data_IF_006870987636
#
_entry.id   IF_006870987636
#
_cell.length_a   1.000
_cell.length_b   1.000
_cell.length_c   1.000
_cell.angle_alpha   90.00
_cell.angle_beta   90.00
_cell.angle_gamma   90.00
#
_symmetry.space_group_name_H-M   'P 1'
#
loop_
_entity.id
_entity.type
_entity.pdbx_description
1 polymer ?
#
# COMPACT_ATOMS: atom_id res chain seq x y z
N UNK A 1 -88.54 10.86 -29.89
CA UNK A 1 -88.28 9.77 -28.63
C UNK A 1 -87.29 9.63 -28.64
N UNK A 2 -86.41 10.82 -27.94
CA UNK A 2 -85.19 10.85 -28.11
C UNK A 2 -84.41 11.47 -26.14
N UNK A 3 -85.16 10.72 -25.58
CA UNK A 3 -85.09 11.20 -23.82
C UNK A 3 -84.91 10.06 -23.18
N UNK A 4 -84.69 8.81 -23.54
CA UNK A 4 -84.46 7.36 -22.83
C UNK A 4 -82.78 7.20 -22.70
N UNK A 5 -81.58 7.68 -23.71
CA UNK A 5 -80.89 7.44 -23.53
C UNK A 5 -80.13 8.38 -22.78
N UNK A 6 -80.24 9.51 -21.93
CA UNK A 6 -79.30 10.42 -20.74
C UNK A 6 -79.94 9.90 -19.64
N UNK A 7 -80.67 8.60 -19.07
CA UNK A 7 -80.71 8.43 -17.66
C UNK A 7 -79.88 6.77 -17.45
N UNK A 8 -79.29 6.52 -18.37
CA UNK A 8 -78.12 5.23 -18.02
C UNK A 8 -76.66 5.82 -18.03
N UNK A 9 -76.82 6.83 -18.64
CA UNK A 9 -74.80 7.25 -18.99
C UNK A 9 -74.97 8.00 -17.95
N UNK A 10 -75.95 8.49 -17.15
CA UNK A 10 -75.34 9.11 -15.06
C UNK A 10 -75.46 8.10 -14.16
N UNK A 11 -76.14 7.05 -14.70
CA UNK A 11 -76.24 6.06 -13.43
C UNK A 11 -74.62 5.22 -14.11
N UNK A 12 -74.22 5.07 -14.88
CA UNK A 12 -72.55 4.43 -15.30
C UNK A 12 -71.74 5.69 -14.52
N UNK A 13 -72.07 6.55 -14.68
CA UNK A 13 -71.04 7.98 -14.49
C UNK A 13 -70.98 7.88 -12.79
N UNK A 14 -71.94 7.42 -12.40
CA UNK A 14 -72.25 7.79 -10.59
C UNK A 14 -71.73 6.55 -10.19
N UNK A 15 -71.84 5.48 -10.55
CA UNK A 15 -71.18 3.87 -9.99
C UNK A 15 -69.86 3.81 -10.52
N UNK A 16 -69.37 5.10 -11.39
CA UNK A 16 -67.92 4.63 -11.87
C UNK A 16 -67.01 5.80 -10.84
N UNK A 17 -67.66 6.42 -10.33
CA UNK A 17 -67.08 8.00 -9.53
C UNK A 17 -66.91 7.15 -8.06
N UNK A 18 -68.27 6.27 -7.49
CA UNK A 18 -67.89 5.96 -6.31
C UNK A 18 -66.86 5.24 -6.43
N UNK A 19 -66.85 4.26 -7.29
CA UNK A 19 -65.67 2.81 -7.19
C UNK A 19 -64.14 3.66 -7.03
N UNK A 20 -64.16 4.89 -7.82
CA UNK A 20 -62.67 5.33 -8.22
C UNK A 20 -62.29 6.07 -6.56
N UNK A 21 -62.89 6.09 -5.82
CA UNK A 21 -62.26 7.20 -4.46
C UNK A 21 -61.96 5.77 -3.28
N UNK A 22 -62.97 4.81 -3.64
CA UNK A 22 -62.26 3.62 -2.76
C UNK A 22 -61.04 3.06 -3.63
N UNK A 23 -60.24 3.16 -4.11
CA UNK A 23 -59.16 2.18 -5.05
C UNK A 23 -57.90 3.13 -4.95
N UNK A 24 -57.81 4.54 -4.37
CA UNK A 24 -56.40 5.27 -4.27
C UNK A 24 -56.39 5.79 -3.02
N UNK A 25 -57.64 5.21 -1.92
CA UNK A 25 -56.65 5.29 -0.46
C UNK A 25 -55.74 4.48 -0.37
N UNK A 26 -54.39 4.58 -0.83
CA UNK A 26 -53.19 4.58 -0.58
C UNK A 26 -53.37 3.82 1.16
N UNK A 27 -53.11 2.55 1.80
CA UNK A 27 -53.25 1.81 2.99
C UNK A 27 -52.24 3.35 3.62
N UNK A 28 -53.19 3.75 4.99
CA UNK A 28 -52.40 4.73 5.75
C UNK A 28 -50.98 3.81 5.80
N UNK A 29 -49.68 4.34 5.53
CA UNK A 29 -48.52 4.24 5.46
C UNK A 29 -48.71 3.58 7.23
N UNK A 30 -48.92 2.46 8.04
CA UNK A 30 -48.04 1.75 8.98
C UNK A 30 -46.83 2.17 8.86
N UNK A 31 -46.29 2.74 9.42
CA UNK A 31 -45.28 3.20 9.84
C UNK A 31 -45.04 2.06 10.75
N UNK A 32 -44.66 0.96 10.79
CA UNK A 32 -43.91 -0.50 11.69
C UNK A 32 -43.83 0.91 12.80
N UNK A 33 -44.49 0.47 13.65
CA UNK A 33 -44.34 0.83 15.34
C UNK A 33 -43.05 0.11 15.67
N UNK A 34 -41.99 1.06 15.83
CA UNK A 34 -40.89 0.80 16.18
C UNK A 34 -40.45 -0.11 17.46
N UNK A 35 -40.73 -1.61 17.51
CA UNK A 35 -40.66 -2.05 18.33
C UNK A 35 -39.47 -1.66 19.18
N UNK A 36 -39.93 -2.24 20.90
CA UNK A 36 -38.47 -1.94 21.55
C UNK A 36 -37.37 -2.57 21.23
N UNK A 37 -36.11 -1.96 21.20
CA UNK A 37 -34.92 -2.49 20.93
C UNK A 37 -33.78 -2.30 21.34
N UNK A 38 -32.61 -3.22 21.60
CA UNK A 38 -31.70 -2.46 22.20
C UNK A 38 -30.38 -1.97 21.22
N UNK A 39 -29.89 -0.63 21.69
CA UNK A 39 -29.35 0.16 20.85
C UNK A 39 -27.38 -0.17 22.26
N UNK A 40 -26.21 -0.57 21.12
CA UNK A 40 -25.15 -0.38 22.00
C UNK A 40 -24.30 0.55 21.44
N UNK A 41 -23.81 1.60 21.54
CA UNK A 41 -22.90 2.56 21.28
C UNK A 41 -21.58 3.03 22.38
N UNK A 42 -20.71 3.67 21.79
CA UNK A 42 -19.49 3.87 22.72
C UNK A 42 -18.37 4.12 21.90
N UNK A 43 -17.20 3.44 22.68
CA UNK A 43 -15.84 2.85 22.33
C UNK A 43 -15.47 2.18 20.55
N UNK A 44 -15.12 2.89 19.34
CA UNK A 44 -14.95 2.47 18.37
C UNK A 44 -13.60 1.55 18.13
N UNK A 45 -12.85 2.26 18.41
CA UNK A 45 -11.03 1.73 18.84
C UNK A 45 -10.62 1.94 20.13
N UNK A 46 -9.94 1.10 20.70
CA UNK A 46 -9.15 0.97 21.78
C UNK A 46 -7.75 0.16 21.56
N UNK A 47 -6.42 0.65 22.26
CA UNK A 47 -5.87 -0.12 22.32
C UNK A 47 -5.77 -1.63 22.79
N UNK A 48 -4.94 -2.39 22.64
CA UNK A 48 -4.68 -4.00 23.36
C UNK A 48 -4.23 -3.49 24.48
N UNK A 49 -4.65 -3.77 25.50
CA UNK A 49 -4.53 -4.20 27.27
C UNK A 49 -4.73 -3.11 27.55
N UNK A 50 -5.91 -2.36 27.12
CA UNK A 50 -6.51 -1.23 27.45
C UNK A 50 -7.97 -1.43 28.12
N UNK A 51 -8.63 -0.47 28.65
CA UNK A 51 -10.08 -0.37 29.30
C UNK A 51 -10.83 0.42 28.19
N UNK A 52 -11.85 0.20 28.35
CA UNK A 52 -13.02 0.70 27.50
C UNK A 52 -14.71 0.56 27.63
N UNK A 53 -15.40 1.31 27.51
CA UNK A 53 -16.57 1.64 28.09
C UNK A 53 -17.96 1.49 26.96
N UNK A 54 -19.03 0.79 26.67
CA UNK A 54 -20.00 1.16 25.58
C UNK A 54 -21.48 1.05 26.48
N UNK A 55 -22.43 2.03 25.88
CA UNK A 55 -23.51 2.22 26.81
C UNK A 55 -24.42 1.59 25.93
N UNK A 56 -25.31 0.87 26.96
CA UNK A 56 -26.27 0.45 26.35
C UNK A 56 -27.81 1.22 26.55
N UNK A 57 -28.55 1.23 25.86
CA UNK A 57 -29.66 2.01 25.77
C UNK A 57 -31.23 1.04 25.05
N UNK A 58 -32.26 1.64 25.39
CA UNK A 58 -33.35 1.04 24.46
C UNK A 58 -34.10 2.23 23.69
N UNK A 59 -34.68 1.89 22.75
CA UNK A 59 -35.35 2.46 21.38
C UNK A 59 -36.65 2.13 21.46
N UNK A 60 -37.62 2.93 20.51
CA UNK A 60 -38.85 2.38 20.57
C UNK A 60 -39.68 2.00 22.04
N UNK A 61 -39.42 2.73 22.86
CA UNK A 61 -39.95 2.37 24.24
C UNK A 61 -41.38 2.64 24.08
N UNK A 62 -42.47 2.33 23.78
CA UNK A 62 -43.80 3.02 23.80
C UNK A 62 -44.52 2.55 24.94
N UNK A 63 -44.10 1.60 25.99
CA UNK A 63 -44.97 1.49 27.37
C UNK A 63 -43.84 1.07 28.28
N UNK A 64 -44.34 1.68 29.49
CA UNK A 64 -43.30 1.58 30.67
C UNK A 64 -42.51 0.40 30.81
N UNK A 65 -41.75 0.10 31.43
CA UNK A 65 -40.51 -0.74 31.25
C UNK A 65 -39.96 -0.74 32.83
N UNK A 66 -40.17 -1.80 33.80
CA UNK A 66 -39.75 -1.84 35.11
C UNK A 66 -38.78 -3.05 35.43
N UNK A 67 -38.50 -3.87 34.39
CA UNK A 67 -37.09 -5.06 34.93
C UNK A 67 -37.10 -5.32 33.58
N UNK A 68 -35.59 -5.91 33.06
CA UNK A 68 -34.55 -5.93 31.99
C UNK A 68 -34.00 -7.15 32.01
N UNK A 69 -33.83 -8.34 31.02
CA UNK A 69 -32.95 -9.46 31.30
C UNK A 69 -31.92 -9.40 29.60
N UNK A 70 -31.04 -9.13 30.02
CA UNK A 70 -30.29 -9.09 28.35
C UNK A 70 -29.16 -10.51 28.79
N UNK A 71 -29.33 -10.87 27.21
CA UNK A 71 -27.88 -11.74 27.14
C UNK A 71 -26.87 -11.13 26.26
N UNK A 72 -25.80 -10.75 26.63
CA UNK A 72 -24.26 -10.17 25.40
C UNK A 72 -23.67 -11.36 25.50
N UNK A 73 -22.83 -11.44 24.10
CA UNK A 73 -22.53 -12.40 23.53
C UNK A 73 -21.21 -11.65 23.39
N UNK A 74 -20.17 -12.07 23.54
CA UNK A 74 -18.64 -11.11 22.59
C UNK A 74 -17.50 -12.46 22.53
N UNK A 75 -16.27 -11.80 22.16
CA UNK A 75 -15.04 -12.52 21.57
C UNK A 75 -14.26 -12.76 23.11
N UNK A 76 -14.31 -14.00 24.03
CA UNK A 76 -13.44 -14.12 25.24
C UNK A 76 -12.32 -14.34 25.18
N UNK A 77 -11.53 -14.52 23.63
CA UNK A 77 -10.41 -14.78 23.16
C UNK A 77 -9.38 -12.96 23.41
N UNK A 78 -10.59 -12.04 23.09
CA UNK A 78 -10.34 -10.65 22.92
C UNK A 78 -10.23 -9.68 23.53
N UNK A 79 -11.89 -10.24 24.83
CA UNK A 79 -11.86 -9.34 25.77
C UNK A 79 -12.58 -10.36 26.74
N UNK A 80 -12.18 -8.59 28.10
CA UNK A 80 -12.97 -9.34 29.24
C UNK A 80 -14.09 -8.36 29.67
N UNK A 81 -15.07 -8.62 30.35
CA UNK A 81 -16.39 -8.29 30.82
C UNK A 81 -15.32 -7.16 32.30
N UNK A 82 -15.59 -6.34 32.21
CA UNK A 82 -15.24 -5.73 33.82
C UNK A 82 -16.57 -5.82 34.74
N UNK A 83 -17.00 -5.33 34.56
CA UNK A 83 -18.59 -4.77 34.62
C UNK A 83 -19.69 -4.13 34.21
N UNK A 84 -20.91 -3.87 35.01
CA UNK A 84 -22.08 -2.75 34.48
C UNK A 84 -22.47 -1.82 35.62
N UNK A 85 -22.45 -0.57 35.33
CA UNK A 85 -22.92 0.48 36.16
C UNK A 85 -24.48 0.82 35.54
N UNK A 86 -25.27 0.98 36.07
CA UNK A 86 -26.69 2.00 35.94
C UNK A 86 -26.21 3.49 36.01
N UNK A 87 -27.18 4.02 34.82
CA UNK A 87 -26.67 5.41 34.21
C UNK A 87 -28.42 6.29 34.57
N UNK A 88 -29.26 5.07 35.03
CA UNK A 88 -30.20 5.87 35.29
C UNK A 88 -30.61 5.80 37.12
N UNK A 89 -30.87 7.05 37.61
CA UNK A 89 -31.41 6.73 38.96
C UNK A 89 -32.59 6.06 39.45
N UNK A 90 -32.32 5.33 40.24
CA UNK A 90 -33.24 4.06 40.86
C UNK A 90 -33.58 3.12 40.05
N UNK A 91 -32.93 2.77 38.13
CA UNK A 91 -32.98 1.90 37.94
C UNK A 91 -31.61 1.05 38.22
N UNK A 92 -31.55 -0.40 38.49
CA UNK A 92 -30.59 -1.01 39.49
C UNK A 92 -29.94 -2.66 38.94
N UNK A 93 -29.18 -2.67 38.91
CA UNK A 93 -28.52 -4.22 38.53
C UNK A 93 -28.68 -5.23 39.30
N UNK A 94 -29.51 -6.20 39.69
CA UNK A 94 -29.84 -7.08 40.44
C UNK A 94 -29.14 -7.90 40.50
N UNK A 95 -28.92 -8.41 39.05
CA UNK A 95 -28.10 -10.17 38.70
C UNK A 95 -27.34 -9.76 37.35
N UNK A 96 -25.70 -10.60 37.53
CA UNK A 96 -25.40 -10.38 36.84
C UNK A 96 -24.49 -11.83 36.97
N UNK A 97 -24.24 -12.38 35.85
CA UNK A 97 -23.52 -13.75 35.43
C UNK A 97 -22.34 -13.36 34.43
N UNK A 98 -21.52 -14.57 34.66
CA UNK A 98 -20.27 -14.40 33.67
C UNK A 98 -20.13 -15.88 33.07
N UNK A 99 -19.92 -15.64 32.02
CA UNK A 99 -18.96 -17.43 31.18
C UNK A 99 -18.24 -16.40 30.00
N UNK A 100 -17.23 -17.19 30.18
CA UNK A 100 -16.27 -17.04 28.52
C UNK A 100 -17.94 -17.18 27.51
N UNK A 101 -17.50 -16.06 26.33
CA UNK A 101 -18.52 -15.47 25.16
C UNK A 101 -19.58 -15.00 25.92
N UNK A 102 -20.22 -15.10 27.18
CA UNK A 102 -21.52 -14.98 27.60
C UNK A 102 -21.77 -14.35 29.17
N UNK A 103 -22.01 -12.71 28.92
CA UNK A 103 -22.96 -12.23 29.94
C UNK A 103 -24.26 -12.25 30.07
N UNK A 104 -24.65 -12.06 30.83
CA UNK A 104 -26.72 -11.83 31.11
C UNK A 104 -26.07 -10.73 32.73
N UNK A 105 -27.25 -9.99 32.55
CA UNK A 105 -27.50 -8.80 33.39
C UNK A 105 -28.81 -8.78 33.38
N UNK A 106 -29.62 -8.81 34.71
CA UNK A 106 -31.08 -7.96 35.09
C UNK A 106 -30.91 -7.27 35.60
N UNK A 107 -31.92 -5.95 35.23
CA UNK A 107 -31.89 -4.97 36.04
C UNK A 107 -33.32 -4.40 36.35
N UNK A 108 -33.77 -3.90 37.37
CA UNK A 108 -35.44 -3.71 37.95
C UNK A 108 -35.18 -2.00 38.34
N UNK A 109 -36.25 -1.59 37.93
CA UNK A 109 -36.47 -0.14 38.32
C UNK A 109 -37.35 -0.18 39.92
N UNK A 110 -36.61 0.80 40.82
CA UNK A 110 -36.93 0.92 42.25
C UNK A 110 -38.26 1.87 42.69
N UNK A 111 -39.43 0.67 41.75
CA UNK A 111 -40.68 1.67 41.83
C UNK A 111 -41.14 2.25 40.92
N UNK A 112 -42.44 2.84 40.32
CA UNK A 112 -43.45 3.42 39.46
C UNK A 112 -42.46 4.74 39.08
N UNK A 113 -41.75 5.22 39.84
CA UNK A 113 -41.23 6.85 39.69
C UNK A 113 -40.15 6.87 38.63
N UNK A 114 -39.54 5.56 38.66
CA UNK A 114 -37.92 5.21 38.09
C UNK A 114 -37.92 4.19 36.94
N UNK A 115 -39.50 4.30 36.35
CA UNK A 115 -39.44 3.53 35.19
C UNK A 115 -39.04 3.78 33.85
N UNK A 116 -38.41 3.05 32.60
CA UNK A 116 -38.06 3.53 32.04
C UNK A 116 -39.50 3.50 30.89
N UNK A 117 -39.93 5.05 30.80
CA UNK A 117 -40.85 5.55 29.79
C UNK A 117 -40.77 5.81 28.04
N UNK A 118 -39.48 6.07 28.13
CA UNK A 118 -38.84 6.39 26.73
C UNK A 118 -37.69 5.90 26.49
N UNK A 119 -37.39 6.09 25.19
CA UNK A 119 -36.18 5.94 24.47
C UNK A 119 -34.72 6.75 25.53
N UNK A 120 -33.76 5.82 26.43
CA UNK A 120 -33.02 5.96 27.12
C UNK A 120 -32.04 5.13 27.24
N UNK A 121 -30.59 5.86 27.45
CA UNK A 121 -29.50 5.10 27.84
C UNK A 121 -29.47 4.26 29.15
N UNK A 122 -29.28 3.52 29.52
CA UNK A 122 -29.66 2.93 30.60
C UNK A 122 -28.37 2.43 31.83
N UNK A 123 -27.29 1.46 30.64
CA UNK A 123 -26.43 0.78 31.58
C UNK A 123 -24.74 1.23 30.69
N UNK A 124 -23.91 1.28 31.42
CA UNK A 124 -22.43 1.39 30.89
C UNK A 124 -22.12 0.29 31.28
N UNK A 125 -21.43 -0.03 30.02
CA UNK A 125 -20.46 -1.76 30.36
C UNK A 125 -19.50 -1.51 30.49
N UNK A 126 -18.54 -1.60 31.54
CA UNK A 126 -16.79 -1.86 31.51
C UNK A 126 -16.38 -3.14 30.85
N UNK A 127 -15.37 -2.93 29.98
CA UNK A 127 -14.55 -3.77 28.53
C UNK A 127 -13.56 -3.88 29.20
N UNK A 128 -12.54 -4.53 29.01
CA UNK A 128 -10.68 -4.19 28.67
C UNK A 128 -10.77 -5.03 27.34
N UNK A 129 -10.12 -4.86 26.66
CA UNK A 129 -9.16 -5.34 25.24
C UNK A 129 -8.03 -6.57 25.82
N UNK A 130 -8.04 -7.71 25.84
CA UNK A 130 -6.80 -8.50 26.40
C UNK A 130 -5.80 -7.73 25.24
N UNK A 131 -4.88 -8.05 25.73
CA UNK A 131 -3.46 -7.82 25.50
C UNK A 131 -3.12 -9.14 23.29
N UNK A 132 -3.20 -8.58 22.55
CA UNK A 132 -3.60 -9.02 21.27
C UNK A 132 -1.55 -8.97 20.83
N UNK A 133 -1.23 -9.77 19.79
CA UNK A 133 0.07 -9.74 19.22
C UNK A 133 -0.32 -9.01 18.04
N UNK A 134 -1.92 -8.96 17.77
CA UNK A 134 -1.88 -8.31 16.04
C UNK A 134 -2.63 -7.26 16.24
N UNK A 135 -3.54 -6.38 15.36
CA UNK A 135 -4.81 -5.50 15.35
C UNK A 135 -5.77 -6.62 14.96
N UNK A 136 -6.95 -6.54 15.92
CA UNK A 136 -8.16 -7.44 15.27
C UNK A 136 -9.30 -6.72 15.90
N UNK A 137 -10.49 -6.86 15.17
CA UNK A 137 -12.03 -6.38 15.48
C UNK A 137 -12.84 -7.56 16.50
N UNK A 138 -13.02 -6.77 17.24
CA UNK A 138 -14.15 -7.40 18.39
C UNK A 138 -15.51 -7.17 18.28
N UNK A 139 -16.37 -8.27 18.47
CA UNK A 139 -17.74 -7.42 18.41
C UNK A 139 -18.88 -8.19 19.88
N UNK A 140 -19.56 -7.26 20.54
CA UNK A 140 -20.22 -7.48 21.69
C UNK A 140 -22.13 -7.14 20.92
N UNK A 141 -22.41 -7.98 21.18
CA UNK A 141 -24.00 -8.22 20.58
C UNK A 141 -24.71 -8.55 22.07
N UNK A 142 -25.68 -8.12 22.01
CA UNK A 142 -27.15 -8.13 22.58
C UNK A 142 -27.43 -8.98 21.76
N UNK A 143 -27.90 -10.61 22.31
CA UNK A 143 -28.54 -11.52 21.70
C UNK A 143 -29.71 -11.75 21.91
N UNK A 144 -30.30 -11.48 23.29
CA UNK A 144 -31.38 -11.79 23.73
C UNK A 144 -31.71 -10.09 24.83
N UNK A 145 -32.88 -9.84 24.28
CA UNK A 145 -33.33 -8.56 25.22
C UNK A 145 -35.21 -9.15 25.53
N UNK A 146 -35.20 -9.15 26.98
CA UNK A 146 -36.52 -9.54 27.47
C UNK A 146 -36.87 -8.16 28.18
N UNK A 147 -37.81 -7.25 28.47
CA UNK A 147 -38.38 -6.27 28.79
C UNK A 147 -39.45 -6.70 29.54
N UNK A 148 -40.30 -6.57 30.84
CA UNK A 148 -41.10 -6.35 31.32
C UNK A 148 -41.79 -5.05 31.77
N UNK A 149 -43.66 -5.10 31.85
CA UNK A 149 -43.88 -4.18 32.77
C UNK A 149 -44.83 -4.06 34.17
N UNK A 150 -45.57 -3.39 34.87
CA UNK A 150 -45.95 -3.61 36.00
C UNK A 150 -47.20 -4.37 36.12
N UNK A 151 -47.51 -5.00 35.09
CA UNK A 151 -48.28 -6.02 35.25
C UNK A 151 -47.40 -7.59 34.87
N UNK A 152 -45.84 -7.36 35.01
CA UNK A 152 -45.55 -8.63 34.91
C UNK A 152 -45.84 -9.01 33.40
N UNK A 153 -46.04 -8.60 32.57
CA UNK A 153 -46.00 -9.24 30.91
C UNK A 153 -44.72 -8.51 30.41
N UNK A 154 -43.87 -9.96 29.87
CA UNK A 154 -42.56 -9.77 29.21
C UNK A 154 -43.02 -9.96 27.63
N UNK A 155 -41.89 -8.95 27.36
CA UNK A 155 -41.81 -8.93 25.71
C UNK A 155 -40.21 -8.59 25.37
N UNK A 156 -40.49 -9.55 24.24
CA UNK A 156 -38.76 -9.67 23.74
C UNK A 156 -38.38 -8.53 22.45
N UNK A 157 -37.03 -7.82 22.84
CA UNK A 157 -36.87 -6.81 21.60
C UNK A 157 -35.93 -7.04 21.13
N UNK A 158 -35.73 -6.13 20.33
CA UNK A 158 -34.45 -6.19 19.30
C UNK A 158 -33.32 -6.08 20.02
N UNK A 159 -31.91 -7.29 19.34
CA UNK A 159 -31.07 -7.28 19.90
C UNK A 159 -30.64 -6.17 18.99
N UNK A 160 -28.73 -6.28 19.51
CA UNK A 160 -27.93 -4.87 18.96
C UNK A 160 -26.48 -5.29 18.62
N UNK A 161 -25.74 -4.91 17.86
CA UNK A 161 -24.08 -5.12 17.97
C UNK A 161 -23.20 -4.45 17.73
N UNK A 162 -22.22 -4.17 18.57
CA UNK A 162 -21.50 -3.08 18.04
C UNK A 162 -20.33 -3.24 18.42
N UNK A 163 -18.97 -3.72 16.87
CA UNK A 163 -18.16 -3.48 16.52
C UNK A 163 -17.13 -2.54 17.42
N UNK A 164 -15.71 -2.99 17.52
CA UNK A 164 -14.70 -2.08 18.51
C UNK A 164 -13.66 -2.69 17.49
N UNK A 165 -12.51 -1.78 17.11
CA UNK A 165 -11.46 -2.23 16.74
C UNK A 165 -10.20 -1.96 17.44
N UNK A 166 -9.87 -3.17 17.77
CA UNK A 166 -8.92 -3.25 18.86
C UNK A 166 -7.34 -2.96 18.19
N UNK A 167 -6.15 -1.96 18.32
CA UNK A 167 -5.47 -1.30 17.99
C UNK A 167 -4.17 -2.10 18.82
N UNK A 168 -3.24 -3.19 18.27
CA UNK A 168 -1.71 -3.08 18.61
C UNK A 168 -1.13 -2.17 18.10
N UNK A 169 -0.85 -1.16 19.46
CA UNK A 169 0.73 -0.13 19.74
C UNK A 169 1.83 -0.73 19.11
N UNK A 170 2.67 -0.52 18.49
CA UNK A 170 3.77 -1.34 17.73
C UNK A 170 4.36 -0.91 19.42
N UNK A 171 5.40 -2.52 20.10
CA UNK A 171 5.66 -1.59 21.25
C UNK A 171 6.48 -0.54 21.40
N UNK A 172 8.15 -0.63 20.09
CA UNK A 172 8.53 0.11 19.60
C UNK A 172 8.85 1.24 18.87
N UNK A 173 6.86 1.78 19.05
CA UNK A 173 6.65 3.25 18.60
C UNK A 173 6.34 3.90 19.61
N UNK A 174 7.05 4.63 19.69
CA UNK A 174 6.87 5.43 21.28
C UNK A 174 6.59 7.09 21.02
N UNK A 175 6.42 7.52 19.46
CA UNK A 175 6.09 8.81 19.19
C UNK A 175 4.50 8.61 18.81
N UNK A 176 4.46 7.63 18.24
CA UNK A 176 2.73 7.23 17.64
C UNK A 176 2.42 7.42 16.39
N UNK A 177 3.58 7.74 15.52
CA UNK A 177 3.87 7.66 14.16
C UNK A 177 3.65 6.99 12.81
N UNK A 178 3.95 5.54 13.51
CA UNK A 178 3.33 4.36 13.08
C UNK A 178 4.72 3.89 12.57
N UNK A 179 5.99 4.85 12.37
CA UNK A 179 7.67 4.01 12.05
C UNK A 179 8.39 3.86 13.21
N UNK A 180 8.87 3.18 12.95
CA UNK A 180 10.26 2.39 13.98
C UNK A 180 11.44 3.50 13.76
N UNK A 181 11.77 4.69 14.14
CA UNK A 181 12.92 5.63 13.98
C UNK A 181 13.64 5.78 14.53
N UNK A 182 14.99 6.09 14.71
CA UNK A 182 15.96 7.31 15.84
C UNK A 182 15.28 7.93 16.22
N UNK A 183 13.90 8.25 16.04
CA UNK A 183 13.60 8.93 16.92
C UNK A 183 12.93 8.25 17.93
N UNK A 184 12.31 7.10 17.95
CA UNK A 184 12.17 6.40 18.95
C UNK A 184 12.55 6.03 19.83
N UNK A 185 13.98 5.64 19.29
CA UNK A 185 14.71 5.22 20.27
C UNK A 185 15.53 6.52 21.11
N UNK A 186 15.45 7.36 20.45
CA UNK A 186 16.35 8.58 21.11
C UNK A 186 15.19 8.69 22.79
N UNK A 187 14.03 8.58 22.39
CA UNK A 187 12.81 8.80 23.28
C UNK A 187 13.61 7.97 24.55
N UNK A 188 13.57 6.68 24.16
CA UNK A 188 13.86 5.07 25.04
C UNK A 188 15.10 5.72 25.56
N UNK A 189 16.07 6.15 25.07
CA UNK A 189 17.46 6.39 25.33
C UNK A 189 17.18 7.75 26.78
N UNK A 190 16.28 8.26 26.29
CA UNK A 190 15.96 9.87 27.41
C UNK A 190 15.80 9.04 28.58
N UNK A 191 14.67 7.66 28.78
CA UNK A 191 14.11 7.35 30.04
C UNK A 191 15.31 6.27 30.47
N UNK A 192 16.47 5.85 29.74
CA UNK A 192 17.34 4.87 30.33
C UNK A 192 17.94 4.97 32.18
N UNK A 193 17.72 4.36 32.63
CA UNK A 193 17.96 4.07 34.26
C UNK A 193 16.45 3.89 34.87
N UNK A 194 15.56 4.89 33.88
CA UNK A 194 14.10 5.07 35.03
C UNK A 194 13.43 3.46 35.11
N UNK A 195 13.15 3.52 36.73
CA UNK A 195 12.01 2.55 37.01
C UNK A 195 10.83 2.44 37.68
N UNK A 196 10.17 1.96 37.60
CA UNK A 196 8.57 1.64 37.80
C UNK A 196 8.05 2.27 39.33
N UNK A 197 9.58 2.34 40.35
CA UNK A 197 9.66 3.22 42.16
C UNK A 197 9.94 4.74 41.45
N UNK A 198 9.86 5.25 39.96
CA UNK A 198 10.13 6.75 39.86
C UNK A 198 8.79 7.90 39.88
N UNK A 199 9.04 8.38 41.01
CA UNK A 199 7.77 9.61 41.00
C UNK A 199 7.34 9.97 39.94
N UNK A 200 7.97 9.72 38.64
CA UNK A 200 7.86 10.58 37.45
C UNK A 200 7.89 9.15 36.00
N UNK A 201 7.45 7.81 36.52
CA UNK A 201 7.94 6.48 35.29
C UNK A 201 6.00 6.74 34.86
N UNK A 202 5.19 7.33 35.01
CA UNK A 202 3.57 7.84 34.16
C UNK A 202 4.48 8.26 32.95
N UNK A 203 5.14 9.39 33.38
CA UNK A 203 6.04 9.67 31.98
C UNK A 203 7.10 9.25 30.68
N UNK A 204 7.47 7.99 31.34
CA UNK A 204 8.61 7.12 31.20
C UNK A 204 7.91 5.79 30.63
N UNK A 205 6.97 5.43 31.36
CA UNK A 205 6.61 3.91 31.53
C UNK A 205 6.27 3.17 30.22
N UNK A 206 6.45 4.43 29.17
CA UNK A 206 6.20 3.94 27.26
C UNK A 206 7.41 3.52 27.02
N UNK A 207 8.49 3.32 27.43
CA UNK A 207 9.60 3.07 26.70
C UNK A 207 10.63 1.73 27.89
N UNK A 208 9.52 1.18 28.21
CA UNK A 208 9.53 0.06 28.72
C UNK A 208 8.74 -0.77 27.95
N UNK A 209 9.28 -1.44 26.97
CA UNK A 209 9.25 -2.21 26.28
C UNK A 209 9.23 -3.85 26.43
N UNK A 210 9.74 -4.21 27.53
CA UNK A 210 9.45 -5.25 27.46
C UNK A 210 8.51 -5.93 28.17
N UNK A 211 7.78 -4.55 29.38
CA UNK A 211 7.05 -4.72 30.32
C UNK A 211 7.91 -5.18 31.78
N UNK A 212 8.87 -5.13 32.03
CA UNK A 212 9.63 -5.68 33.04
C UNK A 212 9.87 -4.88 34.45
N UNK A 213 9.50 -3.39 34.25
CA UNK A 213 9.43 -2.33 35.19
C UNK A 213 10.64 -1.70 35.48
N UNK A 214 11.94 -1.30 34.63
CA UNK A 214 12.85 -0.73 33.98
C UNK A 214 12.67 -0.15 32.91
N UNK A 215 13.83 0.67 32.32
CA UNK A 215 14.24 1.07 30.87
C UNK A 215 15.70 0.81 31.09
N UNK A 216 15.57 -0.31 30.10
CA UNK A 216 17.65 -0.65 30.81
C UNK A 216 17.89 -1.09 28.64
N UNK A 217 19.13 -2.02 28.63
CA UNK A 217 19.51 -1.72 26.84
C UNK A 217 18.87 -2.70 26.50
N UNK A 218 17.82 -3.59 26.99
CA UNK A 218 17.22 -4.70 26.84
C UNK A 218 16.13 -3.89 26.13
N UNK A 219 15.41 -3.03 26.17
CA UNK A 219 14.37 -2.02 26.18
C UNK A 219 14.74 -1.40 24.35
N UNK A 220 15.76 -0.83 24.82
CA UNK A 220 16.76 -0.19 23.49
C UNK A 220 17.00 -1.15 22.61
N UNK A 221 17.22 -2.08 22.72
CA UNK A 221 18.20 -3.12 21.86
C UNK A 221 16.33 -3.51 20.78
N UNK A 222 15.37 -3.66 22.09
CA UNK A 222 13.92 -4.35 20.91
C UNK A 222 13.84 -2.99 19.77
N UNK A 223 13.89 -1.48 20.36
CA UNK A 223 13.57 -0.85 19.49
C UNK A 223 14.70 -1.00 18.36
N UNK A 224 15.81 -0.66 18.36
CA UNK A 224 16.57 -0.78 17.71
C UNK A 224 16.24 -2.18 16.21
N UNK A 225 16.16 -3.02 17.37
CA UNK A 225 15.69 -4.43 16.17
C UNK A 225 14.37 -3.75 15.41
N UNK A 226 13.82 -3.34 16.07
CA UNK A 226 12.54 -3.06 15.17
C UNK A 226 12.45 -2.43 14.30
N UNK A 227 13.58 -1.19 14.24
CA UNK A 227 14.06 -0.23 13.52
C UNK A 227 14.97 -0.97 12.05
N UNK A 228 15.60 -2.27 12.51
CA UNK A 228 15.98 -2.86 10.98
C UNK A 228 15.00 -4.07 10.58
N UNK A 229 13.82 -4.24 11.30
CA UNK A 229 13.03 -5.17 10.98
C UNK A 229 11.87 -4.61 9.80
N UNK A 230 11.31 -4.09 10.23
CA UNK A 230 10.89 -2.70 8.97
C UNK A 230 11.33 -2.68 8.07
N UNK A 231 12.78 -2.59 7.51
CA UNK A 231 13.24 -2.83 6.52
C UNK A 231 13.51 -4.10 5.83
N UNK A 232 12.86 -5.23 6.63
CA UNK A 232 12.83 -6.49 6.10
C UNK A 232 11.61 -7.05 5.23
N UNK A 233 10.33 -5.58 5.30
CA UNK A 233 9.29 -5.76 5.19
C UNK A 233 8.83 -5.59 3.89
N UNK A 234 9.79 -4.20 3.00
CA UNK A 234 9.65 -4.12 1.66
C UNK A 234 10.41 -5.05 1.12
N UNK A 235 9.64 -5.14 -0.37
CA UNK A 235 10.77 -6.69 -1.46
C UNK A 235 11.59 -5.67 -1.86
N UNK A 236 12.95 -6.03 -0.80
CA UNK A 236 14.33 -5.60 -1.50
C UNK A 236 14.55 -5.85 -2.94
N UNK A 237 14.73 -4.55 -3.12
CA UNK A 237 15.20 -4.51 -4.98
C UNK A 237 16.84 -5.27 -4.75
N UNK A 238 17.33 -5.62 -5.77
CA UNK A 238 18.94 -6.24 -5.83
C UNK A 238 19.70 -4.91 -5.76
N UNK A 239 20.71 -5.49 -4.73
CA UNK A 239 22.08 -4.48 -4.19
C UNK A 239 22.99 -4.74 -4.84
N UNK A 240 24.06 -3.83 -5.24
CA UNK A 240 24.98 -4.17 -6.12
C UNK A 240 25.82 -4.53 -5.23
N UNK A 241 27.07 -5.47 -5.44
CA UNK A 241 28.29 -5.51 -4.50
C UNK A 241 29.03 -5.11 -4.38
N UNK A 242 29.67 -4.64 -3.94
CA UNK A 242 30.78 -4.07 -3.16
C UNK A 242 31.64 -3.75 -4.16
N UNK A 243 32.17 -4.28 -4.96
CA UNK A 243 32.91 -3.86 -6.39
C UNK A 243 32.22 -2.67 -7.02
N UNK A 244 30.88 -2.98 -7.11
CA UNK A 244 29.63 -1.66 -8.08
C UNK A 244 30.65 -1.16 -9.08
N UNK A 245 31.24 -2.11 -10.07
CA UNK A 245 32.13 -1.83 -11.10
C UNK A 245 31.06 -2.06 -12.71
N UNK A 246 31.31 -1.50 -13.59
CA UNK A 246 30.89 -1.53 -15.29
C UNK A 246 32.12 -1.50 -15.93
N UNK A 247 32.62 -2.60 -16.66
CA UNK A 247 34.28 -2.54 -17.37
C UNK A 247 33.53 -2.59 -18.95
N UNK A 248 34.49 -1.88 -19.99
CA UNK A 248 34.27 -1.54 -20.83
C UNK A 248 35.50 -2.56 -21.60
N UNK A 249 35.25 -3.38 -22.90
CA UNK A 249 36.70 -3.95 -23.50
C UNK A 249 35.76 -4.23 -25.09
N UNK A 250 36.67 -4.19 -25.93
CA UNK A 250 36.30 -4.87 -27.25
C UNK A 250 36.17 -3.74 -27.93
N UNK A 251 36.55 -2.46 -27.25
CA UNK A 251 36.10 -0.84 -27.91
C UNK A 251 36.99 -0.78 -29.39
N UNK A 252 35.52 -0.58 -30.34
CA UNK A 252 35.68 -0.49 -31.51
C UNK A 252 35.09 1.22 -31.97
N UNK A 253 35.49 1.46 -32.63
CA UNK A 253 34.61 2.97 -33.55
C UNK A 253 33.35 2.98 -33.86
N UNK A 254 32.61 1.97 -33.63
CA UNK A 254 31.25 1.22 -34.01
C UNK A 254 30.64 0.34 -32.55
N UNK A 255 31.44 -0.02 -31.88
CA UNK A 255 31.01 -0.96 -30.85
C UNK A 255 31.53 -1.48 -29.27
N UNK A 256 31.45 -2.21 -28.89
CA UNK A 256 32.13 -2.30 -27.32
C UNK A 256 31.35 -3.25 -26.62
N UNK A 257 31.99 -3.81 -25.87
CA UNK A 257 31.36 -5.00 -25.16
C UNK A 257 31.43 -4.73 -23.55
N UNK A 258 30.04 -4.10 -22.87
CA UNK A 258 30.28 -4.38 -21.26
C UNK A 258 29.98 -5.78 -20.20
N UNK A 259 30.95 -5.07 -19.53
CA UNK A 259 31.00 -6.39 -18.39
C UNK A 259 30.83 -5.40 -17.20
N UNK A 260 30.07 -6.03 -16.21
CA UNK A 260 30.05 -4.95 -14.70
C UNK A 260 29.81 -6.76 -13.31
N UNK A 261 30.04 -5.98 -12.45
CA UNK A 261 30.16 -7.10 -11.53
C UNK A 261 28.75 -7.22 -10.75
N UNK A 262 28.39 -8.76 -10.60
CA UNK A 262 26.89 -9.03 -10.58
C UNK A 262 26.28 -8.63 -9.12
N UNK A 263 24.64 -8.09 -9.07
CA UNK A 263 24.17 -8.21 -8.06
C UNK A 263 23.47 -9.29 -7.38
N UNK A 264 23.43 -8.59 -5.93
CA UNK A 264 22.91 -9.97 -5.00
C UNK A 264 21.45 -9.13 -4.62
N UNK A 265 20.73 -10.41 -4.23
CA UNK A 265 19.10 -10.68 -3.70
C UNK A 265 18.97 -11.70 -3.12
N UNK A 266 18.34 -11.76 -2.21
CA UNK A 266 17.50 -13.17 -1.32
C UNK A 266 17.03 -13.97 -2.26
N UNK A 267 16.39 -13.14 -3.04
CA UNK A 267 15.07 -14.04 -4.41
C UNK A 267 15.97 -14.25 -5.51
N UNK A 268 16.76 -13.94 -5.46
CA UNK A 268 18.06 -14.02 -6.29
C UNK A 268 17.60 -12.98 -8.04
N UNK A 269 18.98 -12.71 -8.75
CA UNK A 269 18.70 -12.01 -9.53
C UNK A 269 18.70 -12.63 -10.87
N UNK A 270 17.46 -12.11 -11.40
CA UNK A 270 16.74 -12.82 -12.58
C UNK A 270 17.41 -12.03 -13.81
N UNK A 271 17.68 -10.72 -13.86
CA UNK A 271 18.02 -10.42 -15.30
C UNK A 271 18.97 -8.48 -14.95
N UNK A 272 19.42 -8.20 -15.97
CA UNK A 272 19.82 -6.99 -16.24
C UNK A 272 19.38 -5.90 -17.42
N UNK A 273 19.12 -4.56 -17.13
CA UNK A 273 18.79 -3.56 -17.93
C UNK A 273 19.89 -2.67 -18.17
N UNK A 274 20.55 -2.53 -19.58
CA UNK A 274 21.23 -1.57 -20.17
C UNK A 274 20.84 -0.45 -20.62
N UNK A 275 21.83 0.66 -20.06
CA UNK A 275 21.46 1.82 -20.73
C UNK A 275 22.61 2.52 -20.73
N UNK A 276 21.93 3.37 -22.29
CA UNK A 276 22.73 4.59 -23.23
C UNK A 276 22.57 5.51 -23.12
N UNK A 277 23.10 6.29 -22.31
CA UNK A 277 22.58 8.43 -21.96
C UNK A 277 20.96 8.22 -21.43
N UNK A 278 21.07 6.93 -20.36
CA UNK A 278 19.37 6.89 -19.56
C UNK A 278 18.10 6.79 -20.81
N UNK A 279 18.80 5.79 -21.47
CA UNK A 279 17.48 5.24 -22.57
C UNK A 279 18.15 3.65 -22.42
N UNK A 280 17.03 2.68 -22.35
CA UNK A 280 17.20 1.89 -21.90
C UNK A 280 17.39 1.16 -23.49
N UNK A 281 18.44 0.10 -24.03
CA UNK A 281 18.82 -0.24 -25.20
C UNK A 281 18.66 -1.89 -25.10
N UNK A 282 19.02 -2.62 -24.29
CA UNK A 282 18.22 -4.08 -23.75
C UNK A 282 18.25 -4.60 -22.79
N UNK A 283 18.13 -5.70 -22.39
CA UNK A 283 18.11 -6.92 -21.40
C UNK A 283 18.32 -7.80 -21.72
N UNK A 284 19.57 -8.41 -20.38
CA UNK A 284 19.90 -9.66 -20.82
C UNK A 284 19.96 -10.53 -19.12
N UNK A 285 20.08 -11.60 -19.08
CA UNK A 285 20.18 -12.38 -17.72
C UNK A 285 21.69 -12.63 -17.59
N UNK A 286 22.70 -12.49 -18.55
CA UNK A 286 23.97 -12.61 -18.05
C UNK A 286 24.76 -11.53 -17.55
N UNK A 287 26.15 -11.43 -17.05
CA UNK A 287 26.23 -10.20 -16.64
C UNK A 287 27.64 -9.73 -17.95
N UNK A 288 26.79 -9.50 -19.26
CA UNK A 288 27.76 -8.98 -20.48
C UNK A 288 26.74 -8.69 -21.28
N UNK A 289 27.38 -7.57 -21.95
CA UNK A 289 26.68 -7.29 -23.02
C UNK A 289 26.97 -6.31 -24.53
N UNK A 290 27.16 -7.34 -25.55
CA UNK A 290 28.07 -6.60 -26.96
C UNK A 290 27.24 -5.18 -27.43
N UNK A 291 27.55 -4.38 -27.86
CA UNK A 291 26.94 -3.24 -28.10
C UNK A 291 28.12 -2.97 -29.60
N UNK A 292 26.63 -2.45 -30.43
CA UNK A 292 27.19 -2.43 -32.28
C UNK A 292 26.42 -0.84 -32.60
N UNK A 293 26.66 -0.40 -33.45
CA UNK A 293 25.95 1.11 -34.16
C UNK A 293 26.53 2.08 -33.82
N UNK A 294 27.38 1.99 -32.87
CA UNK A 294 28.23 3.29 -32.41
C UNK A 294 28.59 4.41 -33.46
N UNK A 295 28.32 5.69 -33.29
CA UNK A 295 29.34 6.59 -34.05
C UNK A 295 30.32 6.94 -33.27
N UNK A 296 31.69 6.77 -34.14
CA UNK A 296 33.17 7.31 -33.82
C UNK A 296 33.50 8.53 -33.39
N UNK A 297 34.38 8.54 -32.41
CA UNK A 297 34.73 9.75 -31.98
C UNK A 297 33.82 10.20 -30.91
N UNK A 298 33.12 9.76 -30.25
CA UNK A 298 31.75 9.98 -29.74
C UNK A 298 31.72 9.57 -27.90
N UNK A 299 31.64 10.18 -27.20
CA UNK A 299 31.61 10.14 -25.65
C UNK A 299 29.71 9.40 -25.86
N UNK A 300 30.06 8.38 -24.84
CA UNK A 300 29.12 7.55 -24.62
C UNK A 300 28.92 7.28 -23.06
N UNK A 301 28.01 7.56 -22.15
CA UNK A 301 27.80 6.87 -20.88
C UNK A 301 26.61 5.68 -20.52
N UNK A 302 26.98 4.78 -19.97
CA UNK A 302 26.23 3.58 -20.08
C UNK A 302 25.88 3.18 -18.14
N UNK A 303 24.99 2.63 -17.89
CA UNK A 303 24.36 2.47 -16.94
C UNK A 303 24.10 0.81 -16.94
N UNK A 304 24.11 -0.12 -16.12
CA UNK A 304 23.29 -1.25 -15.59
C UNK A 304 22.56 -1.13 -14.46
N UNK A 305 21.22 -2.16 -14.49
CA UNK A 305 20.36 -1.96 -13.77
C UNK A 305 19.82 -3.53 -13.35
N UNK A 306 19.69 -4.17 -12.23
CA UNK A 306 19.40 -5.76 -11.79
C UNK A 306 18.04 -5.94 -11.27
N UNK A 307 17.37 -6.93 -11.65
CA UNK A 307 16.11 -6.91 -11.48
C UNK A 307 16.12 -8.55 -10.44
N UNK A 308 15.39 -8.79 -9.73
CA UNK A 308 15.13 -9.91 -8.49
C UNK A 308 14.09 -11.01 -9.07
N UNK A 309 13.27 -11.64 -8.94
CA UNK A 309 12.78 -12.91 -9.05
C UNK A 309 11.24 -12.12 -9.03
N UNK A 310 10.89 -10.90 -7.75
CA UNK A 310 9.59 -10.74 -7.76
C UNK A 310 9.52 -9.29 -8.75
N UNK A 311 10.07 -9.16 -9.74
CA UNK A 311 10.22 -8.10 -11.19
C UNK A 311 10.45 -6.96 -10.80
N UNK A 312 11.19 -6.65 -9.28
CA UNK A 312 11.65 -5.68 -8.86
C UNK A 312 13.19 -4.83 -9.71
N UNK A 313 13.33 -3.71 -9.78
CA UNK A 313 14.92 -2.84 -10.38
C UNK A 313 15.15 -2.15 -9.03
N UNK A 314 16.84 -2.65 -9.07
CA UNK A 314 17.54 -1.27 -8.84
C UNK A 314 17.35 -0.15 -9.78
N UNK A 315 17.93 0.87 -8.67
CA UNK A 315 18.08 2.41 -9.51
C UNK A 315 19.38 3.00 -9.35
N UNK A 316 20.79 2.55 -8.76
CA UNK A 316 21.75 2.82 -8.57
C UNK A 316 22.79 2.34 -8.88
N UNK A 317 22.68 1.19 -9.81
CA UNK A 317 23.67 0.54 -10.15
C UNK A 317 24.82 1.18 -11.03
N UNK A 318 25.65 0.85 -11.53
CA UNK A 318 27.46 1.17 -11.76
C UNK A 318 26.74 1.79 -13.40
N UNK A 319 27.65 2.81 -13.44
CA UNK A 319 27.87 3.63 -14.71
C UNK A 319 29.25 3.36 -14.99
N UNK A 320 29.47 3.64 -16.78
CA UNK A 320 30.90 4.04 -17.24
C UNK A 320 30.53 4.95 -18.31
N UNK A 321 31.49 5.54 -18.18
CA UNK A 321 31.54 6.67 -19.57
C UNK A 321 33.09 6.25 -20.63
N UNK A 322 32.54 6.22 -21.70
CA UNK A 322 33.74 6.06 -22.64
C UNK A 322 33.46 6.73 -23.85
N UNK A 323 34.67 6.88 -24.36
CA UNK A 323 34.71 7.42 -25.59
C UNK A 323 35.10 6.42 -27.10
N UNK A 324 34.00 6.26 -27.86
CA UNK A 324 34.73 5.75 -29.26
C UNK A 324 35.83 6.33 -29.59
N UNK A 325 36.78 5.08 -30.32
CA UNK A 325 38.26 5.62 -31.02
C UNK A 325 36.70 6.48 -32.66
N UNK A 326 38.23 7.38 -33.10
CA UNK A 326 37.66 8.00 -34.39
C UNK A 326 37.91 5.96 -35.25
N UNK A 327 37.04 6.66 -36.45
CA UNK A 327 37.27 4.87 -37.44
C UNK A 327 38.39 5.11 -38.62
N UNK A 328 39.18 4.28 -38.08
CA UNK A 328 40.14 4.16 -38.46
C UNK A 328 40.08 3.01 -40.18
N UNK A 329 39.44 3.71 -41.51
CA UNK A 329 39.13 3.42 -42.33
C UNK A 329 40.03 3.17 -43.51
N UNK A 330 40.75 2.67 -43.94
CA UNK A 330 42.08 2.45 -44.50
C UNK A 330 41.93 3.21 -45.93
N UNK A 331 40.50 3.42 -46.16
CA UNK A 331 40.55 4.23 -47.52
C UNK A 331 39.54 4.96 -47.26
N UNK A 332 39.29 5.70 -46.17
CA UNK A 332 39.14 6.70 -46.12
C UNK A 332 40.47 8.09 -46.35
N UNK A 333 40.43 8.57 -47.44
CA UNK A 333 41.15 9.84 -48.39
C UNK A 333 41.20 10.88 -47.77
N UNK A 334 40.12 11.16 -47.18
CA UNK A 334 39.76 12.85 -46.86
C UNK A 334 39.87 12.62 -45.02
N UNK A 335 39.85 12.20 -44.31
CA UNK A 335 39.87 11.84 -42.57
C UNK A 335 38.33 11.86 -42.27
N UNK A 336 37.23 11.87 -43.12
CA UNK A 336 35.99 12.31 -42.34
C UNK A 336 35.30 11.13 -42.01
N UNK A 337 36.15 10.05 -41.45
CA UNK A 337 35.53 8.53 -40.84
C UNK A 337 34.66 7.94 -41.65
N UNK A 338 34.57 8.51 -43.06
CA UNK A 338 33.17 7.85 -44.04
C UNK A 338 34.09 6.83 -45.07
N UNK A 339 33.54 5.74 -46.20
CA UNK A 339 33.89 5.84 -47.49
C UNK A 339 32.89 6.18 -47.99
N UNK A 340 33.03 7.27 -48.84
CA UNK A 340 31.76 7.90 -49.62
C UNK A 340 31.97 7.91 -50.74
N UNK A 341 30.75 8.60 -51.61
CA UNK A 341 31.43 9.15 -53.01
C UNK A 341 32.22 10.17 -53.12
N UNK A 342 32.63 11.11 -52.39
CA UNK A 342 33.88 11.76 -51.94
C UNK A 342 35.30 11.24 -51.80
N UNK A 343 35.43 9.84 -51.70
CA UNK A 343 36.25 9.15 -51.73
C UNK A 343 37.00 9.26 -53.48
N UNK A 344 35.99 8.69 -53.97
CA UNK A 344 35.97 8.94 -55.68
C UNK A 344 36.52 10.19 -56.71
N UNK A 345 35.83 11.35 -55.24
CA UNK A 345 36.48 12.18 -56.01
C UNK A 345 37.81 12.51 -55.83
N UNK A 346 38.35 12.61 -54.59
CA UNK A 346 39.89 12.14 -54.03
C UNK A 346 40.63 11.46 -55.48
N UNK A 347 40.37 10.25 -56.17
CA UNK A 347 41.00 9.51 -57.03
C UNK A 347 40.80 9.62 -58.35
N UNK A 348 39.73 10.57 -58.45
CA UNK A 348 39.47 11.43 -60.13
C UNK A 348 40.19 12.55 -60.10
N UNK A 349 40.39 13.27 -58.72
CA UNK A 349 41.30 14.33 -59.12
C UNK A 349 42.74 13.93 -59.73
N UNK A 350 43.00 12.68 -59.21
CA UNK A 350 44.40 12.65 -59.16
C UNK A 350 45.07 11.60 -60.78
N UNK A 351 43.94 10.80 -61.49
CA UNK A 351 43.41 10.27 -62.36
C UNK A 351 44.92 10.37 -63.61
N UNK A 352 45.44 9.74 -63.92
CA UNK A 352 46.70 9.92 -64.66
C UNK A 352 47.75 10.04 -64.48
N UNK A 353 47.89 10.49 -63.04
CA UNK A 353 49.10 10.64 -62.28
C UNK A 353 49.90 9.38 -62.17
N UNK A 354 51.30 9.17 -62.05
CA UNK A 354 51.84 8.01 -61.82
C UNK A 354 53.17 8.63 -60.42
N UNK A 355 53.64 7.25 -60.30
CA UNK A 355 54.69 7.62 -59.13
C UNK A 355 56.15 7.96 -59.80
N UNK A 356 56.17 8.26 -61.23
CA UNK A 356 57.50 9.40 -61.82
C UNK A 356 56.98 10.93 -61.59
N UNK A 357 55.75 11.46 -61.41
CA UNK A 357 55.63 12.80 -61.60
C UNK A 357 56.46 13.16 -60.21
N UNK A 358 56.51 14.38 -60.38
CA UNK A 358 57.64 15.53 -59.30
C UNK A 358 56.33 15.92 -58.28
N UNK A 359 55.32 15.63 -57.94
CA UNK A 359 54.49 16.15 -57.71
C UNK A 359 53.32 14.51 -56.64
N UNK A 360 53.93 13.55 -56.87
CA UNK A 360 53.18 12.20 -57.03
C UNK A 360 53.11 12.33 -55.07
N UNK A 361 54.09 12.61 -54.14
CA UNK A 361 53.65 12.46 -53.03
C UNK A 361 52.18 13.45 -52.64
N UNK A 362 51.51 13.94 -53.34
CA UNK A 362 50.76 14.73 -53.25
C UNK A 362 48.93 13.51 -53.79
N UNK A 363 49.54 12.84 -54.54
CA UNK A 363 48.39 11.93 -55.12
C UNK A 363 48.75 10.72 -54.48
N UNK A 364 49.65 10.22 -54.01
CA UNK A 364 50.01 9.02 -53.56
C UNK A 364 49.20 8.18 -52.56
N UNK A 365 48.16 9.01 -52.30
CA UNK A 365 46.71 8.51 -50.96
C UNK A 365 45.63 8.10 -52.28
N UNK A 366 45.61 8.49 -53.01
CA UNK A 366 44.72 8.33 -54.49
C UNK A 366 45.14 6.58 -55.51
N UNK A 367 46.04 6.31 -55.16
CA UNK A 367 46.79 4.81 -55.40
C UNK A 367 46.94 3.86 -54.21
N UNK A 368 45.33 3.48 -54.36
CA UNK A 368 44.69 2.67 -53.47
C UNK A 368 45.09 1.40 -53.72
N UNK A 369 45.53 0.89 -54.91
CA UNK A 369 46.06 -0.58 -55.44
C UNK A 369 47.50 -0.87 -55.24
N UNK A 370 48.62 0.65 -54.86
CA UNK A 370 49.35 0.45 -54.71
C UNK A 370 50.08 -0.27 -55.88
N UNK A 371 50.02 0.36 -56.99
CA UNK A 371 50.63 -0.19 -58.53
C UNK A 371 51.52 0.81 -58.94
N UNK A 372 51.80 2.02 -58.40
CA UNK A 372 52.37 3.43 -58.84
C UNK A 372 51.77 4.39 -59.77
N UNK A 373 50.11 4.00 -60.14
CA UNK A 373 49.58 4.58 -60.96
C UNK A 373 48.08 5.03 -60.66
N UNK A 374 47.67 6.48 -60.68
CA UNK A 374 46.18 6.80 -60.36
C UNK A 374 44.90 6.06 -61.83
N UNK A 375 44.49 5.29 -61.53
CA UNK A 375 43.55 5.00 -62.39
C UNK A 375 42.51 4.28 -62.43
N UNK A 376 41.69 3.82 -63.40
CA UNK A 376 40.19 3.00 -63.41
C UNK A 376 40.10 2.08 -61.98
N UNK A 377 41.24 1.30 -61.78
CA UNK A 377 41.35 -0.23 -60.94
C UNK A 377 41.38 0.45 -59.79
N UNK A 378 42.04 1.96 -59.26
CA UNK A 378 41.94 2.78 -57.91
C UNK A 378 40.40 2.92 -57.55
N UNK A 379 39.52 3.53 -58.51
CA UNK A 379 38.31 4.06 -58.89
C UNK A 379 36.91 2.31 -57.97
N UNK A 380 37.49 1.59 -58.77
CA UNK A 380 37.12 0.14 -58.78
C UNK A 380 37.05 -0.06 -57.30
N UNK A 381 38.17 0.14 -56.62
CA UNK A 381 38.33 -0.32 -55.23
C UNK A 381 37.19 0.29 -54.53
N UNK A 382 37.29 1.22 -54.70
CA UNK A 382 36.15 2.35 -53.63
C UNK A 382 34.97 1.85 -53.79
N UNK A 383 34.55 2.05 -55.18
CA UNK A 383 33.47 1.86 -55.79
C UNK A 383 32.97 0.38 -55.30
N UNK A 384 33.53 -0.63 -55.23
CA UNK A 384 33.25 -1.97 -55.24
C UNK A 384 32.85 -1.50 -53.24
N UNK A 385 33.21 -0.81 -52.51
CA UNK A 385 33.29 -1.14 -51.34
C UNK A 385 31.64 -0.09 -50.96
N UNK A 386 31.61 1.11 -52.02
CA UNK A 386 30.53 1.28 -52.07
C UNK A 386 28.92 0.77 -52.05
N UNK A 387 29.00 -0.42 -53.04
CA UNK A 387 28.32 -1.26 -53.78
C UNK A 387 27.83 -2.71 -53.13
N UNK A 388 28.07 -2.48 -51.81
CA UNK A 388 28.52 -3.26 -50.92
C UNK A 388 26.87 -2.55 -49.67
#
# INVERSE_FOLDING_TARGET
>A
MRMSRRKSEFIVLSILMLLFINLFAEPPITLAEESTHAVLSGTNTVQSGQPFNLTFGLRGVSQAIIAQDISITYDSEQLYFVGADSQKAGFSIVGQSEKPDQVRIIAISQGEAHTVKSDEDLLTLHWAAKQLASPSAAMVSITNLVISNAEGVELTGGGASHTIQITVGKPSDLNGDNQFTIGDLAIAARAYGKTSEDPDWSQYRRADVNHDGKVLIEDLSIIARAIFDQDATAPNKPVWTSEKRLTVTNVTYSGMTLTWSGAVDSSGVTGFKVYQEGREIGSVTDSVYAISGLAANRVYTFKVEARNASGLWSTDGPSVTVTTPTANLPLDLNGDNKISVSELAIIASAYSRTSNDPEWAKYVRADVNHDGKVDIEDCAVIAGLLLR
#
